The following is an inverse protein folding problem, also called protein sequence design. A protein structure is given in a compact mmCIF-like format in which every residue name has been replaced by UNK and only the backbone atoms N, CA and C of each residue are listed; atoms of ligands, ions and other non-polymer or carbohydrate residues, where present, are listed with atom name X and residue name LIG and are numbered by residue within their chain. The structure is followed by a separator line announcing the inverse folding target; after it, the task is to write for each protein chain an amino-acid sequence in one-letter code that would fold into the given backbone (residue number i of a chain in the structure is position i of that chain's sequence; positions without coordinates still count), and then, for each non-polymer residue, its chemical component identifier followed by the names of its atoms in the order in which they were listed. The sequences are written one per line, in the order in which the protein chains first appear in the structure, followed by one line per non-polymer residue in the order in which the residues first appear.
data_IF_156074598050
#
_entry.id   IF_156074598050
#
_cell.length_a   1.000
_cell.length_b   1.000
_cell.length_c   1.000
_cell.angle_alpha   90.00
_cell.angle_beta   90.00
_cell.angle_gamma   90.00
#
_symmetry.space_group_name_H-M   'P 1'
#
loop_
_entity.id
_entity.type
_entity.pdbx_description
1 polymer ?
#
# COMPACT_ATOMS: atom_id res chain seq x y z
N UNK A 1 5.06 -12.73 2.52
CA UNK A 1 3.82 -12.40 0.87
C UNK A 1 4.26 -12.66 -0.23
N UNK A 2 5.23 -12.63 -0.55
CA UNK A 2 5.59 -12.36 -1.96
C UNK A 2 4.97 -14.19 -2.52
N UNK A 3 5.75 -15.25 -1.88
CA UNK A 3 5.73 -16.78 -1.67
C UNK A 3 4.45 -16.85 -2.13
N UNK A 4 3.21 -16.67 -1.58
CA UNK A 4 1.57 -16.64 -1.48
C UNK A 4 1.06 -16.30 -3.06
N UNK A 5 1.30 -14.87 -2.88
CA UNK A 5 0.67 -14.17 -4.31
C UNK A 5 1.18 -14.35 -5.49
N UNK A 6 2.55 -14.91 -5.76
CA UNK A 6 3.64 -16.22 -6.77
C UNK A 6 2.65 -17.30 -6.73
N UNK A 7 2.35 -18.16 -5.85
CA UNK A 7 1.39 -19.30 -5.62
C UNK A 7 -0.24 -18.52 -6.50
N UNK A 8 -0.63 -17.73 -5.67
CA UNK A 8 -2.10 -17.32 -6.63
C UNK A 8 -1.92 -17.03 -8.26
N UNK A 9 -0.69 -16.30 -8.49
CA UNK A 9 0.01 -15.80 -9.77
C UNK A 9 -0.48 -17.12 -10.44
N UNK A 10 1.05 -17.78 -10.39
CA UNK A 10 0.90 -19.30 -11.06
C UNK A 10 -0.45 -20.33 -11.10
N UNK A 11 -1.05 -20.41 -9.86
CA UNK A 11 -2.45 -21.15 -10.08
C UNK A 11 -3.66 -20.39 -11.13
N UNK A 12 -3.55 -19.07 -11.09
CA UNK A 12 -4.55 -18.75 -12.18
C UNK A 12 -3.88 -19.03 -13.65
N UNK A 13 -2.72 -18.88 -13.76
CA UNK A 13 -2.31 -18.67 -14.87
C UNK A 13 -2.37 -20.00 -15.42
N UNK A 14 -2.03 -21.30 -14.46
CA UNK A 14 -1.89 -23.12 -14.51
C UNK A 14 -3.28 -22.80 -14.89
N UNK A 15 -4.34 -22.49 -13.90
CA UNK A 15 -5.92 -23.60 -14.53
C UNK A 15 -6.15 -23.40 -15.34
N UNK A 16 -5.90 -22.54 -16.34
CA UNK A 16 -5.83 -22.36 -18.23
C UNK A 16 -5.12 -23.27 -19.02
N UNK A 17 -4.42 -24.19 -18.45
CA UNK A 17 -4.22 -25.53 -18.74
C UNK A 17 -4.93 -26.57 -18.03
N UNK A 18 -5.71 -27.73 -18.89
CA UNK A 18 -6.37 -28.60 -18.50
C UNK A 18 -5.90 -29.55 -17.90
N UNK A 19 -4.27 -29.75 -18.53
CA UNK A 19 -3.72 -31.05 -17.94
C UNK A 19 -2.83 -30.62 -16.57
N UNK A 20 -3.11 -30.14 -15.72
CA UNK A 20 -2.15 -29.39 -14.79
C UNK A 20 -2.88 -29.12 -13.05
N UNK A 21 -4.06 -30.17 -13.22
CA UNK A 21 -5.39 -30.08 -12.14
C UNK A 21 -4.19 -30.34 -10.62
N UNK A 22 -2.97 -31.31 -10.90
CA UNK A 22 -3.01 -31.82 -9.68
C UNK A 22 -1.76 -30.62 -8.97
N UNK A 23 -1.08 -30.18 -9.72
CA UNK A 23 -0.07 -28.81 -9.19
C UNK A 23 -1.10 -27.65 -9.04
N UNK A 24 -1.97 -27.42 -9.56
CA UNK A 24 -2.65 -26.39 -8.78
C UNK A 24 -3.61 -26.58 -7.33
N UNK A 25 -3.98 -28.01 -7.54
CA UNK A 25 -4.11 -28.42 -5.98
C UNK A 25 -3.09 -27.75 -4.75
N UNK A 26 -1.85 -28.41 -5.32
CA UNK A 26 -0.80 -28.41 -4.82
C UNK A 26 -0.49 -27.24 -4.36
N UNK A 27 -0.16 -26.02 -5.42
CA UNK A 27 -0.27 -24.31 -5.28
C UNK A 27 -0.95 -23.78 -4.43
N UNK A 28 -2.56 -24.46 -4.31
CA UNK A 28 -3.50 -23.44 -3.29
C UNK A 28 -3.24 -23.94 -1.95
N UNK A 29 -3.07 -25.78 -1.79
CA UNK A 29 -2.50 -26.04 -0.38
C UNK A 29 -1.34 -25.16 0.28
N UNK A 30 -0.31 -25.30 -0.72
CA UNK A 30 0.94 -24.03 0.02
C UNK A 30 0.58 -22.42 0.23
N UNK A 31 -0.47 -21.99 -0.35
CA UNK A 31 -0.98 -20.97 -0.87
C UNK A 31 -1.38 -20.41 1.11
N UNK A 32 -2.85 -21.44 1.44
CA UNK A 32 -2.70 -21.74 2.37
C UNK A 32 -2.21 -22.19 3.77
N UNK A 33 -1.18 -22.78 3.55
CA UNK A 33 -0.26 -23.15 4.22
C UNK A 33 0.48 -22.09 5.11
N UNK A 34 0.92 -21.13 3.79
CA UNK A 34 1.51 -19.93 3.76
C UNK A 34 0.99 -18.62 4.57
N UNK A 35 -0.23 -18.56 4.51
CA UNK A 35 -1.28 -17.84 4.80
C UNK A 35 -1.53 -18.21 6.30
N UNK A 36 -1.91 -18.93 6.83
CA UNK A 36 -1.54 -19.28 7.83
C UNK A 36 -0.62 -18.91 8.74
N UNK A 37 0.75 -19.47 7.98
CA UNK A 37 1.85 -18.80 8.97
C UNK A 37 1.74 -17.35 9.22
N UNK A 38 1.56 -16.87 7.71
CA UNK A 38 1.98 -15.28 8.16
C UNK A 38 0.68 -14.76 9.13
N UNK A 39 -0.24 -15.33 9.33
CA UNK A 39 -1.17 -15.10 10.45
C UNK A 39 -0.67 -14.93 11.68
N UNK A 40 -0.08 -15.97 12.07
CA UNK A 40 0.74 -16.27 12.94
C UNK A 40 1.62 -15.70 13.30
N UNK A 41 2.47 -15.04 12.78
CA UNK A 41 3.74 -14.09 12.43
C UNK A 41 3.05 -13.08 13.02
N UNK A 42 2.16 -12.41 12.70
CA UNK A 42 1.53 -11.18 12.71
C UNK A 42 0.80 -10.69 13.95
N UNK A 43 0.77 -12.04 15.13
CA UNK A 43 0.56 -11.68 16.14
C UNK A 43 1.40 -10.77 17.58
N UNK A 44 2.85 -10.91 16.76
CA UNK A 44 3.58 -9.48 17.11
C UNK A 44 3.64 -7.95 16.93
N UNK A 45 2.99 -8.34 15.29
CA UNK A 45 3.04 -6.93 15.09
C UNK A 45 1.76 -6.21 15.36
N UNK A 46 0.93 -6.84 16.20
CA UNK A 46 0.08 -5.72 16.94
C UNK A 46 0.47 -4.96 17.80
N UNK A 47 1.52 -4.98 18.39
CA UNK A 47 2.23 -4.27 19.55
C UNK A 47 3.16 -3.36 18.68
N UNK A 48 3.47 -3.73 17.69
CA UNK A 48 4.24 -2.40 16.42
C UNK A 48 3.42 -1.61 16.09
N UNK A 49 2.37 -2.50 16.07
CA UNK A 49 0.87 -0.87 15.25
C UNK A 49 0.38 0.06 16.59
N UNK A 50 0.46 -0.80 17.72
CA UNK A 50 -0.11 0.18 19.41
C UNK A 50 1.06 1.18 18.84
N UNK A 51 2.37 0.58 19.07
CA UNK A 51 3.73 1.62 19.71
C UNK A 51 3.45 2.60 18.32
N UNK A 52 3.38 2.34 16.68
CA UNK A 52 3.49 3.32 15.95
C UNK A 52 2.15 4.08 15.92
N UNK A 53 0.95 3.77 16.45
CA UNK A 53 0.07 4.80 16.47
C UNK A 53 0.57 5.71 17.73
N UNK A 54 1.13 5.34 18.72
CA UNK A 54 1.53 5.96 19.79
C UNK A 54 2.74 7.12 19.33
N UNK A 55 3.56 6.46 18.54
CA UNK A 55 4.34 7.97 18.56
C UNK A 55 3.95 8.71 17.07
N UNK A 56 2.82 8.36 16.39
CA UNK A 56 2.42 9.44 15.71
C UNK A 56 1.81 10.56 16.47
N UNK A 57 1.12 10.20 17.62
CA UNK A 57 0.31 11.47 18.00
C UNK A 57 1.36 12.12 18.40
N UNK A 58 3.01 12.27 18.56
CA UNK A 58 3.93 12.91 18.54
C UNK A 58 4.47 13.96 17.47
N UNK A 59 3.82 13.68 16.59
CA UNK A 59 4.25 14.20 15.18
C UNK A 59 3.57 16.23 15.33
N UNK A 60 4.47 16.84 15.26
CA UNK A 60 4.31 18.10 14.88
C UNK A 60 2.53 18.51 14.27
N UNK A 61 2.63 17.98 12.50
CA UNK A 61 1.42 18.51 11.52
C UNK A 61 0.40 17.91 12.20
N UNK A 62 -1.05 18.31 11.83
CA UNK A 62 -2.02 18.19 12.63
C UNK A 62 -2.52 16.73 11.38
N UNK A 63 -2.55 17.08 10.27
CA UNK A 63 -2.97 16.44 8.94
C UNK A 63 -2.23 14.73 9.04
N UNK A 64 -0.84 15.05 9.05
CA UNK A 64 0.27 13.75 8.86
C UNK A 64 -0.33 12.60 10.38
N UNK A 65 -0.42 13.58 11.47
CA UNK A 65 -0.40 13.17 12.66
C UNK A 65 -1.89 12.29 12.71
N UNK A 66 -2.88 13.08 12.31
CA UNK A 66 -4.24 12.14 12.37
C UNK A 66 -4.43 10.71 11.34
N UNK A 67 -3.88 11.65 10.61
CA UNK A 67 -3.82 9.79 9.38
C UNK A 67 -2.84 8.75 9.60
N UNK A 68 -2.02 8.54 10.26
CA UNK A 68 -1.20 8.15 10.61
C UNK A 68 -1.60 7.50 12.14
N UNK A 69 -2.02 8.30 12.99
CA UNK A 69 -2.33 7.66 14.28
C UNK A 69 -4.43 6.11 14.40
N UNK A 70 -4.73 7.14 12.92
CA UNK A 70 -6.03 6.32 12.52
C UNK A 70 -5.71 4.84 11.70
N UNK A 71 -4.59 5.43 10.97
CA UNK A 71 -4.17 4.08 9.86
C UNK A 71 -3.76 2.93 11.01
N UNK A 72 -2.43 3.39 11.47
CA UNK A 72 -2.10 2.34 12.72
C UNK A 72 -3.15 1.66 14.04
N UNK A 73 -4.05 2.44 14.08
CA UNK A 73 -4.70 1.95 15.22
C UNK A 73 -5.91 1.01 14.26
N UNK A 74 -6.53 1.21 12.99
CA UNK A 74 -7.11 0.27 12.50
C UNK A 74 -6.35 -0.36 11.75
N UNK A 75 -5.40 -0.37 11.77
CA UNK A 75 -4.17 -1.64 11.44
C UNK A 75 -4.15 -2.97 12.71
N UNK A 76 -3.83 -1.96 14.01
CA UNK A 76 -4.01 -2.89 15.38
C UNK A 76 -5.61 -3.99 15.40
N UNK A 77 -6.86 -3.08 15.18
CA UNK A 77 -7.99 -3.40 15.00
C UNK A 77 -7.74 -4.85 13.78
N UNK A 78 -7.33 -4.54 12.59
CA UNK A 78 -7.41 -5.53 12.05
C UNK A 78 -6.20 -6.92 12.33
N UNK A 79 -5.22 -6.93 12.85
CA UNK A 79 -4.48 -7.84 13.27
C UNK A 79 -5.17 -8.64 14.48
N UNK A 80 -6.37 -8.21 15.43
CA UNK A 80 -6.88 -8.31 16.25
C UNK A 80 -7.72 -9.81 15.56
N UNK A 81 -8.39 -8.76 14.77
CA UNK A 81 -9.42 -9.80 13.37
C UNK A 81 -9.01 -11.07 12.83
N UNK A 82 -7.38 -10.82 12.63
CA UNK A 82 -6.49 -11.37 11.93
C UNK A 82 -6.60 -12.87 13.02
N UNK A 83 -6.10 -12.16 14.33
CA UNK A 83 -5.33 -13.26 15.11
C UNK A 83 -7.10 -14.34 15.93
N UNK A 84 -8.19 -13.64 15.81
CA UNK A 84 -9.63 -14.52 16.23
C UNK A 84 -9.57 -15.76 15.13
N UNK A 85 -9.23 -15.01 13.95
CA UNK A 85 -9.80 -16.05 12.72
C UNK A 85 -8.48 -17.04 12.35
N UNK A 86 -7.47 -16.68 12.84
CA UNK A 86 -6.69 -17.93 12.96
C UNK A 86 -6.79 -18.80 14.37
N UNK A 87 -7.13 -18.19 15.57
CA UNK A 87 -7.56 -19.36 16.57
C UNK A 87 -8.48 -19.63 15.79
N UNK A 88 -9.37 -19.91 15.45
CA UNK A 88 -10.65 -20.26 14.95
C UNK A 88 -9.89 -21.44 13.94
N UNK A 89 -9.19 -20.88 12.95
CA UNK A 89 -8.44 -22.49 11.99
C UNK A 89 -7.87 -22.89 12.49
N UNK A 90 -7.25 -22.82 13.88
CA UNK A 90 -6.31 -24.08 14.75
C UNK A 90 -7.20 -24.98 15.56
N UNK A 91 -9.04 -24.49 15.44
CA UNK A 91 -9.48 -25.20 16.49
C UNK A 91 -10.27 -24.63 17.75
N UNK A 92 -8.83 -23.93 18.34
CA UNK A 92 -9.46 -23.36 19.82
C UNK A 92 -10.76 -22.90 19.94
N UNK A 93 -11.37 -22.32 18.93
CA UNK A 93 -12.65 -21.19 19.31
C UNK A 93 -13.72 -21.43 18.35
N UNK A 94 -14.63 -22.88 17.44
CA UNK A 94 -14.96 -23.21 16.56
C UNK A 94 -16.36 -22.31 16.63
N UNK A 95 -16.87 -21.47 17.46
CA UNK A 95 -17.89 -21.26 16.93
C UNK A 95 -18.32 -19.67 16.69
N UNK A 96 -16.75 -19.24 16.06
CA UNK A 96 -16.88 -17.92 15.27
C UNK A 96 -17.15 -17.67 13.94
N UNK A 97 -18.32 -17.03 13.80
CA UNK A 97 -18.46 -16.76 12.27
C UNK A 97 -17.43 -16.11 11.27
N UNK A 98 -16.63 -16.88 10.47
CA UNK A 98 -15.43 -17.16 9.88
C UNK A 98 -15.82 -15.57 8.85
N UNK A 99 -17.36 -15.62 7.99
CA UNK A 99 -17.24 -14.84 7.47
C UNK A 99 -17.24 -13.20 7.55
N UNK A 100 -18.07 -12.99 8.54
CA UNK A 100 -18.52 -11.70 9.55
C UNK A 100 -16.60 -11.54 9.78
N UNK A 101 -15.61 -12.05 10.36
CA UNK A 101 -15.19 -11.30 10.97
C UNK A 101 -14.16 -11.42 9.94
N UNK A 102 -13.64 -12.05 8.87
CA UNK A 102 -13.29 -11.78 7.51
C UNK A 102 -13.31 -10.84 6.93
N UNK A 103 -14.91 -10.23 6.87
CA UNK A 103 -14.98 -8.86 6.67
C UNK A 103 -14.99 -7.55 7.22
N UNK A 104 -15.01 -7.53 8.59
CA UNK A 104 -14.74 -6.83 9.56
C UNK A 104 -12.93 -6.65 9.38
N UNK A 105 -12.20 -7.50 9.40
CA UNK A 105 -10.57 -7.19 9.14
C UNK A 105 -10.53 -6.70 7.85
N UNK A 106 -10.78 -6.92 6.69
CA UNK A 106 -11.20 -6.62 5.39
C UNK A 106 -11.44 -5.14 5.35
N UNK A 107 -12.46 -4.23 5.66
CA UNK A 107 -13.16 -3.32 6.30
C UNK A 107 -11.84 -2.09 7.18
N UNK A 108 -11.52 -2.78 8.07
CA UNK A 108 -10.35 -2.44 9.01
C UNK A 108 -8.86 -2.28 8.20
N UNK A 109 -9.07 -3.56 7.78
CA UNK A 109 -7.64 -2.97 6.64
C UNK A 109 -7.74 -2.09 5.22
N UNK A 110 -8.84 -1.82 4.92
CA UNK A 110 -9.30 -0.99 3.85
C UNK A 110 -8.92 -0.01 4.04
N UNK A 111 -9.70 0.37 5.64
CA UNK A 111 -9.41 1.72 6.20
C UNK A 111 -8.07 2.27 6.25
N UNK A 112 -7.46 1.04 6.97
CA UNK A 112 -5.83 1.93 6.89
C UNK A 112 -5.20 2.37 6.04
N UNK A 113 -5.60 1.36 4.57
CA UNK A 113 -4.70 1.86 3.62
C UNK A 113 -5.57 3.24 3.05
N UNK A 114 -6.69 3.32 3.31
CA UNK A 114 -6.92 4.66 2.77
C UNK A 114 -6.60 5.79 3.41
N UNK A 115 -6.41 6.11 4.78
CA UNK A 115 -6.00 6.70 5.73
C UNK A 115 -4.39 6.89 5.37
N UNK A 116 -3.58 5.89 5.20
CA UNK A 116 -1.99 6.19 4.68
C UNK A 116 -1.94 6.41 3.22
N UNK A 117 -2.60 6.45 2.12
CA UNK A 117 -3.22 7.40 1.05
C UNK A 117 -3.15 8.46 0.96
N UNK A 118 -4.17 8.62 1.73
CA UNK A 118 -4.71 10.12 2.27
C UNK A 118 -3.20 11.13 2.38
N UNK A 119 -2.52 10.73 3.88
CA UNK A 119 -1.03 10.80 3.96
C UNK A 119 -0.09 10.80 3.58
N UNK A 120 -0.04 9.82 2.23
CA UNK A 120 0.89 9.94 0.76
C UNK A 120 0.67 11.28 0.08
N UNK A 121 -1.46 11.28 -0.46
CA UNK A 121 -1.50 12.40 -0.84
C UNK A 121 -1.47 13.67 -0.73
N UNK A 122 -1.47 14.22 0.90
CA UNK A 122 -0.89 15.03 1.85
C UNK A 122 0.29 15.71 1.33
N UNK A 123 1.47 14.70 1.41
CA UNK A 123 2.88 14.74 1.22
C UNK A 123 2.91 15.49 -0.19
N UNK A 124 2.36 14.48 -0.97
CA UNK A 124 2.49 14.72 -2.27
C UNK A 124 2.14 16.15 -2.72
N UNK A 125 1.09 16.54 -2.37
CA UNK A 125 0.07 17.85 -2.61
C UNK A 125 1.57 19.32 -2.23
N UNK A 126 1.44 18.92 -0.97
CA UNK A 126 2.44 20.14 -0.33
C UNK A 126 3.74 20.22 -1.14
N UNK A 127 4.58 18.92 -1.36
CA UNK A 127 5.70 19.32 -1.92
C UNK A 127 5.22 20.08 -3.39
N UNK A 128 4.35 19.62 -3.73
CA UNK A 128 4.06 20.18 -5.25
C UNK A 128 3.88 21.50 -5.21
N UNK A 129 3.51 21.81 -4.14
CA UNK A 129 3.39 23.30 -3.84
C UNK A 129 4.69 24.34 -3.85
N UNK A 130 5.42 23.23 -2.82
CA UNK A 130 6.64 23.94 -2.39
C UNK A 130 7.57 24.18 -3.98
N UNK A 131 7.61 23.00 -4.94
CA UNK A 131 8.52 23.35 -6.12
C UNK A 131 7.48 24.03 -7.03
N UNK A 132 6.57 24.32 -6.82
CA UNK A 132 5.59 25.67 -8.09
C UNK A 132 6.17 26.80 -7.50
N UNK A 133 6.23 26.93 -6.03
CA UNK A 133 6.93 28.16 -5.78
C UNK A 133 8.38 28.65 -5.81
N UNK A 134 9.16 27.24 -5.52
CA UNK A 134 10.56 27.69 -5.65
C UNK A 134 10.93 27.89 -7.62
N UNK A 135 10.20 26.84 -8.44
CA UNK A 135 9.95 27.70 -9.74
C UNK A 135 9.43 28.81 -9.71
N UNK A 136 8.32 29.36 -9.63
CA UNK A 136 8.31 30.97 -9.89
C UNK A 136 9.44 31.89 -9.30
N UNK A 137 10.01 31.68 -7.98
CA UNK A 137 11.16 32.89 -7.73
C UNK A 137 11.99 32.32 -8.28
N UNK A 138 12.72 31.37 -8.97
CA UNK A 138 13.26 31.18 -10.16
C UNK A 138 13.19 32.23 -11.36
N UNK A 139 11.84 31.55 -11.86
CA UNK A 139 11.66 32.87 -12.77
C UNK A 139 11.39 34.05 -12.46
N UNK A 140 11.29 34.49 -11.85
CA UNK A 140 10.85 35.63 -11.31
C UNK A 140 12.63 36.24 -11.43
N UNK A 141 13.53 35.67 -11.07
CA UNK A 141 14.21 36.68 -10.51
C UNK A 141 15.79 35.79 -12.71
N UNK A 142 14.61 35.52 -12.78
CA UNK A 142 15.23 34.82 -15.16
C UNK A 142 14.98 35.78 -15.86
N UNK A 143 13.59 36.21 -15.39
CA UNK A 143 12.56 37.19 -16.55
C UNK A 143 13.45 38.67 -16.39
N UNK A 144 13.94 38.64 -15.53
CA UNK A 144 15.18 40.03 -16.03
C UNK A 144 15.98 39.86 -16.85
N UNK A 145 16.74 38.82 -17.30
CA UNK A 145 17.32 38.82 -18.36
C UNK A 145 16.69 37.95 -20.15
N UNK A 146 15.66 37.40 -20.03
CA UNK A 146 15.31 36.46 -21.13
C UNK A 146 14.07 36.44 -21.33
N UNK A 147 13.34 37.66 -21.88
CA UNK A 147 11.87 38.52 -21.96
C UNK A 147 11.65 37.85 -23.77
N UNK A 148 12.56 36.60 -24.27
CA UNK A 148 12.87 37.17 -25.76
C UNK A 148 12.44 35.72 -26.63
N UNK A 149 13.04 34.28 -25.84
CA UNK A 149 12.96 32.89 -26.78
C UNK A 149 11.90 32.05 -26.79
N UNK A 150 11.34 31.78 -25.53
CA UNK A 150 10.79 30.79 -25.31
C UNK A 150 9.04 30.46 -25.09
N UNK A 151 8.38 31.20 -26.24
CA UNK A 151 6.89 30.64 -26.40
C UNK A 151 6.85 29.79 -27.27
N UNK A 152 7.43 28.81 -27.29
CA UNK A 152 7.37 27.63 -28.07
C UNK A 152 7.62 26.01 -27.06
N UNK A 153 7.11 25.75 -25.65
CA UNK A 153 6.58 24.71 -25.37
C UNK A 153 5.62 24.54 -24.34
N UNK A 154 4.22 25.34 -25.39
CA UNK A 154 2.75 25.35 -24.36
C UNK A 154 2.50 23.91 -24.00
N UNK A 155 3.28 23.60 -23.28
CA UNK A 155 2.76 21.68 -22.82
C UNK A 155 1.49 22.07 -21.91
N UNK A 156 0.62 21.66 -22.49
CA UNK A 156 -1.01 21.40 -21.63
C UNK A 156 -0.90 21.50 -20.08
N UNK A 157 -1.43 22.28 -19.35
CA UNK A 157 -0.96 22.55 -17.79
C UNK A 157 -1.68 21.14 -17.46
N UNK A 158 -1.80 19.76 -17.74
CA UNK A 158 -1.92 18.56 -17.30
C UNK A 158 -0.76 17.88 -17.35
N UNK A 159 0.21 17.93 -18.39
CA UNK A 159 1.39 17.28 -18.58
C UNK A 159 2.19 17.99 -18.14
N UNK A 160 2.35 19.13 -17.71
CA UNK A 160 3.27 19.94 -16.65
C UNK A 160 3.19 19.83 -15.80
N UNK A 161 2.12 19.55 -15.06
CA UNK A 161 1.67 19.36 -13.62
C UNK A 161 2.16 17.57 -13.90
N UNK A 162 1.80 16.47 -14.34
CA UNK A 162 2.48 15.06 -14.21
C UNK A 162 3.83 15.26 -14.39
N UNK A 163 4.40 15.64 -15.24
CA UNK A 163 6.12 16.02 -15.53
C UNK A 163 6.52 16.74 -13.70
N UNK A 164 5.85 17.67 -13.33
CA UNK A 164 6.13 18.06 -11.79
C UNK A 164 6.03 17.12 -10.80
N UNK A 165 5.01 16.54 -11.05
CA UNK A 165 4.53 15.33 -9.71
C UNK A 165 5.39 14.02 -9.80
N UNK A 166 5.79 13.25 -11.48
CA UNK A 166 6.62 12.58 -11.13
C UNK A 166 8.30 12.74 -10.80
N UNK A 167 8.83 14.11 -11.20
CA UNK A 167 9.76 14.85 -10.79
C UNK A 167 10.14 14.39 -9.44
N UNK A 168 8.89 15.16 -8.19
CA UNK A 168 8.82 15.50 -6.79
C UNK A 168 8.80 13.70 -6.23
N UNK A 169 8.03 13.02 -7.32
CA UNK A 169 7.79 11.32 -6.77
C UNK A 169 9.64 10.88 -6.75
N UNK A 170 10.42 11.52 -7.96
CA UNK A 170 11.49 11.05 -8.24
C UNK A 170 12.67 11.48 -7.22
N UNK A 171 12.41 12.62 -6.65
CA UNK A 171 13.67 12.64 -6.22
C UNK A 171 12.75 12.60 -4.37
N UNK A 172 12.15 11.96 -4.34
CA UNK A 172 11.48 11.79 -3.19
C UNK A 172 11.04 9.93 -2.88
N UNK A 173 12.04 9.19 -3.30
CA UNK A 173 11.68 7.79 -3.59
C UNK A 173 10.86 6.93 -2.57
N UNK A 174 11.42 7.28 -1.15
CA UNK A 174 10.45 6.49 -0.47
C UNK A 174 8.76 6.97 -0.01
N UNK A 175 8.05 8.09 -0.63
CA UNK A 175 7.06 8.30 -0.82
C UNK A 175 6.59 7.43 -2.22
N UNK A 176 7.21 7.34 -3.18
CA UNK A 176 7.15 6.49 -3.97
C UNK A 176 6.40 5.02 -3.87
N UNK A 177 7.59 4.61 -3.08
CA UNK A 177 7.53 3.46 -2.54
C UNK A 177 6.31 3.28 -1.90
N UNK A 178 5.66 3.96 -0.83
CA UNK A 178 4.69 3.74 -0.40
C UNK A 178 3.56 3.98 -0.63
N UNK A 179 3.37 5.01 -1.52
CA UNK A 179 2.50 5.20 -2.36
C UNK A 179 1.67 3.91 -3.60
N UNK A 180 3.15 3.77 -4.23
CA UNK A 180 2.77 2.68 -5.58
C UNK A 180 2.78 1.17 -4.42
N UNK A 181 3.41 0.62 -3.15
CA UNK A 181 2.48 -0.19 -2.34
C UNK A 181 1.49 0.14 -1.77
N UNK A 182 0.90 0.64 -1.34
CA UNK A 182 -0.60 1.14 -0.89
C UNK A 182 -1.76 0.76 -1.86
N UNK A 183 -1.37 1.52 -3.48
CA UNK A 183 -2.00 1.24 -4.54
C UNK A 183 -2.04 0.00 -4.72
N UNK A 184 -0.84 -0.95 -4.52
CA UNK A 184 -1.42 -2.38 -5.02
C UNK A 184 -2.16 -3.18 -4.29
N UNK A 185 -1.68 -3.21 -2.91
CA UNK A 185 -2.68 -4.08 -2.17
C UNK A 185 -4.34 -3.44 -1.62
N UNK A 186 -4.53 -2.19 -2.27
CA UNK A 186 -5.87 -1.65 -2.63
C UNK A 186 -6.68 -2.94 -3.62
N UNK A 187 -6.38 -3.44 -3.97
CA UNK A 187 -6.85 -4.28 -5.27
C UNK A 187 -7.60 -5.74 -4.56
N UNK A 188 -6.57 -5.60 -2.97
CA UNK A 188 -7.36 -7.16 -2.36
C UNK A 188 -8.66 -6.98 -1.65
N UNK A 189 -8.58 -5.73 -1.26
CA UNK A 189 -9.85 -5.01 -0.27
C UNK A 189 -11.00 -4.91 -0.97
N UNK A 190 -11.00 -4.44 -2.32
CA UNK A 190 -11.45 -3.93 -3.47
C UNK A 190 -12.13 -4.78 -3.50
N UNK A 191 -11.55 -5.72 -4.18
CA UNK A 191 -12.59 -7.39 -4.63
C UNK A 191 -13.49 -8.03 -3.32
N UNK A 192 -12.80 -8.23 -2.79
CA UNK A 192 -13.11 -8.84 -1.17
C UNK A 192 -14.45 -8.20 -0.59
N UNK A 193 -14.38 -7.03 -0.79
CA UNK A 193 -15.73 -6.05 -0.27
C UNK A 193 -16.86 -5.96 -1.35
N UNK A 194 -16.60 -6.43 -2.47
CA UNK A 194 -17.49 -5.91 -3.66
C UNK A 194 -17.59 -4.93 -4.38
N UNK A 195 -16.57 -4.00 -3.96
CA UNK A 195 -16.76 -2.64 -3.96
C UNK A 195 -16.05 -2.50 -5.96
N UNK A 196 -15.01 -2.97 -6.22
CA UNK A 196 -14.62 -3.57 -7.43
C UNK A 196 -14.02 -5.12 -7.27
N UNK A 197 -14.74 -5.27 -8.75
CA UNK A 197 -14.64 -7.27 -9.08
C UNK A 197 -13.14 -7.21 -9.75
N UNK A 198 -11.92 -7.27 -9.22
CA UNK A 198 -10.47 -7.25 -10.11
C UNK A 198 -10.68 -9.34 -10.05
N UNK A 199 -9.83 -9.18 -11.24
CA UNK A 199 -9.32 -10.52 -11.77
C UNK A 199 -8.03 -11.43 -10.68
N UNK A 200 -8.43 -12.65 -10.19
CA UNK A 200 -7.47 -13.34 -9.17
C UNK A 200 -5.66 -12.81 -9.65
N UNK A 201 -5.32 -12.79 -10.83
CA UNK A 201 -4.54 -12.52 -11.75
C UNK A 201 -4.06 -11.55 -11.28
N UNK A 202 -4.60 -10.31 -11.30
CA UNK A 202 -4.22 -8.74 -10.71
C UNK A 202 -3.90 -8.83 -9.36
N UNK A 203 -4.85 -9.53 -8.61
CA UNK A 203 -4.42 -9.29 -7.10
C UNK A 203 -3.41 -10.02 -7.08
N UNK A 204 -2.93 -10.96 -7.36
CA UNK A 204 -1.51 -11.58 -7.45
C UNK A 204 -0.06 -10.94 -7.82
N UNK A 205 -0.58 -10.19 -8.98
CA UNK A 205 0.39 -9.17 -9.68
C UNK A 205 0.54 -8.06 -8.65
N UNK A 206 -0.44 -7.40 -8.39
CA UNK A 206 -0.20 -6.38 -7.02
C UNK A 206 0.82 -7.57 -5.89
N UNK A 207 0.18 -8.10 -5.13
CA UNK A 207 0.52 -8.45 -4.17
C UNK A 207 2.07 -8.88 -4.38
N UNK A 208 2.64 -9.17 -5.17
CA UNK A 208 3.99 -9.16 -5.31
C UNK A 208 4.99 -8.01 -5.58
N UNK A 209 4.30 -7.16 -6.26
CA UNK A 209 4.49 -5.95 -6.68
C UNK A 209 5.22 -5.29 -5.25
N UNK A 210 4.17 -5.41 -4.64
CA UNK A 210 3.73 -4.71 -2.73
C UNK A 210 4.33 -5.51 -2.36
N UNK A 211 5.18 -6.70 -2.81
CA UNK A 211 5.85 -7.57 -1.45
C UNK A 211 7.35 -7.42 -2.72
N UNK A 212 7.87 -7.17 -3.29
CA UNK A 212 8.93 -6.76 -3.87
C UNK A 212 9.12 -5.17 -3.40
N UNK A 213 8.78 -3.99 -3.23
CA UNK A 213 8.78 -3.08 -2.81
C UNK A 213 8.89 -3.33 -0.91
N UNK A 214 8.16 -4.16 -0.47
CA UNK A 214 8.89 -4.56 1.22
C UNK A 214 9.67 -4.97 1.05
N UNK A 215 10.29 -5.52 0.52
CA UNK A 215 11.64 -6.23 0.16
C UNK A 215 12.79 -5.28 0.52
N UNK A 216 12.89 -4.36 -0.96
CA UNK A 216 13.11 -3.43 -1.25
C UNK A 216 13.46 -2.47 -0.55
N UNK A 217 12.38 -1.95 0.63
CA UNK A 217 12.68 -1.01 1.53
C UNK A 217 12.83 -1.57 3.24
N UNK A 218 13.04 -2.80 2.94
CA UNK A 218 14.15 -3.65 3.95
C UNK A 218 15.61 -3.57 3.75
N UNK A 219 15.85 -4.07 2.69
CA UNK A 219 17.18 -4.42 2.33
C UNK A 219 18.33 -2.72 2.12
N UNK A 220 17.27 -1.89 1.97
CA UNK A 220 17.51 -0.29 1.43
C UNK A 220 17.15 0.42 2.88
N UNK A 221 17.93 0.46 3.89
CA UNK A 221 17.26 1.90 5.25
C UNK A 221 17.03 3.11 4.80
N UNK A 222 17.94 3.31 4.03
CA UNK A 222 17.79 4.41 3.33
C UNK A 222 17.01 5.37 2.35
N UNK A 223 16.34 4.20 1.68
CA UNK A 223 14.77 3.96 1.17
C UNK A 223 13.21 3.82 2.20
N UNK A 224 13.54 3.44 3.66
CA UNK A 224 12.84 3.97 4.63
C UNK A 224 12.25 5.27 4.58
N UNK A 225 10.56 5.75 4.57
CA UNK A 225 10.46 6.85 4.85
C UNK A 225 9.88 6.88 6.21
N UNK A 226 10.91 7.93 7.15
CA UNK A 226 10.93 8.08 8.43
C UNK A 226 9.37 8.66 8.65
N UNK A 227 8.80 7.83 9.29
CA UNK A 227 7.17 7.93 9.80
C UNK A 227 7.52 8.66 11.09
#
# INVERSE_FOLDING_TARGET
RATQYTCMLLSYLIERKADKEKLVMKLKQLEASMSSGRKMFRLGNMVHALVAARRARQLPDVVPRFCLTASNLTRALYFICDAVLWLNNVGLQPDVDKSKWRNWATKCYYFSLLMNLARDWYEISWRLEQAVQEKKTKENSFWDKHNQELNCVKCDGLHGFLLLLLQVLKRHPPLLLDLVKNLCDLSGPLDTLGIYKTNPGVIGFCGILSSLVGILTLASPHLKLKQ
#
